data_IF_879725819914
#
_entry.id   IF_879725819914
#
_cell.length_a   1.000
_cell.length_b   1.000
_cell.length_c   1.000
_cell.angle_alpha   90.00
_cell.angle_beta   90.00
_cell.angle_gamma   90.00
#
_symmetry.space_group_name_H-M   'P 1'
#
loop_
_entity.id
_entity.type
_entity.pdbx_description
1 polymer ?
#
# COMPACT_ATOMS: atom_id res chain seq x y z
N UNK A 1 -9.16 36.39 34.86
CA UNK A 1 -7.77 36.95 35.23
C UNK A 1 -7.00 35.69 34.24
N UNK A 2 -6.49 35.95 33.05
CA UNK A 2 -7.08 36.44 31.82
C UNK A 2 -6.36 35.39 30.57
N UNK A 3 -7.15 35.24 29.58
CA UNK A 3 -7.26 35.55 28.53
C UNK A 3 -6.41 36.26 27.59
N UNK A 4 -5.69 35.62 26.99
CA UNK A 4 -5.83 36.12 25.72
C UNK A 4 -5.54 34.88 24.79
N UNK A 5 -5.80 34.48 23.55
CA UNK A 5 -5.69 34.07 22.63
C UNK A 5 -5.75 34.62 21.16
N UNK A 6 -5.95 34.38 19.72
CA UNK A 6 -4.74 33.53 18.95
C UNK A 6 -4.89 34.57 17.64
N UNK A 7 -4.15 34.77 16.90
CA UNK A 7 -4.26 35.11 15.51
C UNK A 7 -3.64 34.13 14.11
N UNK A 8 -5.09 33.52 13.38
CA UNK A 8 -4.06 32.88 12.06
C UNK A 8 -4.27 33.49 10.63
N UNK A 9 -3.14 33.27 9.88
CA UNK A 9 -3.96 33.41 8.45
C UNK A 9 -2.55 33.47 7.63
N UNK A 10 -2.14 32.68 6.61
CA UNK A 10 -2.37 32.42 5.63
C UNK A 10 -2.14 33.14 4.59
N UNK A 11 -1.49 32.55 2.97
CA UNK A 11 -1.23 32.65 1.68
C UNK A 11 -1.61 34.11 1.35
N UNK A 12 -0.56 34.63 0.22
CA UNK A 12 -1.10 35.56 -0.60
C UNK A 12 -0.41 35.38 -2.17
N UNK A 13 -0.91 34.72 -3.39
CA UNK A 13 0.01 34.68 -4.30
C UNK A 13 -1.42 35.83 -5.49
N UNK A 14 -1.31 36.12 -6.68
CA UNK A 14 -0.46 37.49 -7.17
C UNK A 14 -1.56 38.43 -7.71
N UNK A 15 -1.51 39.39 -8.07
CA UNK A 15 -2.22 40.19 -9.11
C UNK A 15 -2.14 41.04 -9.71
N UNK A 16 -1.67 41.01 -11.29
CA UNK A 16 -1.70 42.46 -12.20
C UNK A 16 -2.48 43.25 -11.95
N UNK A 17 -1.93 44.31 -12.69
CA UNK A 17 -3.20 45.64 -12.96
C UNK A 17 -2.55 47.00 -14.00
N UNK A 18 -2.76 46.68 -15.26
CA UNK A 18 -1.93 47.82 -16.26
C UNK A 18 -2.60 49.16 -16.25
N UNK A 19 -2.61 49.70 -16.69
CA UNK A 19 -2.87 51.27 -17.55
C UNK A 19 -2.50 52.57 -16.65
N UNK A 20 -2.59 53.78 -16.24
CA UNK A 20 -2.68 54.58 -17.69
C UNK A 20 -1.84 55.49 -17.64
N UNK A 21 -1.89 56.34 -19.04
CA UNK A 21 -1.02 57.43 -19.50
C UNK A 21 -1.28 58.63 -18.92
N UNK A 22 -0.68 59.22 -18.98
CA UNK A 22 -0.52 61.29 -19.60
C UNK A 22 0.82 62.03 -19.16
N UNK A 23 1.25 62.47 -19.98
CA UNK A 23 1.01 63.69 -20.96
C UNK A 23 2.21 64.57 -21.40
N UNK A 24 2.77 64.96 -22.52
CA UNK A 24 3.15 66.12 -22.56
C UNK A 24 4.88 66.44 -22.40
N UNK A 25 5.96 66.78 -23.38
CA UNK A 25 5.57 68.12 -24.16
C UNK A 25 6.82 68.38 -24.78
N UNK A 26 6.91 68.20 -26.14
CA UNK A 26 7.96 69.48 -26.71
C UNK A 26 9.57 69.65 -26.21
N UNK A 27 10.39 69.62 -27.18
CA UNK A 27 11.48 69.91 -27.44
C UNK A 27 11.43 71.91 -27.39
N UNK A 28 13.23 72.16 -26.72
CA UNK A 28 13.49 73.39 -27.57
C UNK A 28 14.99 73.04 -28.36
N UNK A 29 14.60 73.89 -29.02
CA UNK A 29 16.18 74.23 -29.80
C UNK A 29 16.81 74.96 -29.38
N UNK A 30 18.39 75.59 -29.38
CA UNK A 30 18.96 75.51 -30.73
C UNK A 30 20.51 76.31 -29.68
N UNK A 31 21.40 75.61 -30.77
CA UNK A 31 22.79 76.56 -31.02
C UNK A 31 23.26 76.78 -32.07
N UNK A 32 23.37 78.09 -32.50
CA UNK A 32 24.08 78.13 -33.99
C UNK A 32 25.28 78.77 -33.32
N UNK A 33 26.27 78.48 -34.64
CA UNK A 33 27.65 79.93 -34.70
C UNK A 33 28.55 78.83 -35.30
N UNK A 34 29.52 79.37 -36.33
CA UNK A 34 29.90 80.04 -37.13
C UNK A 34 30.14 79.37 -38.58
N UNK A 35 30.07 80.36 -39.38
CA UNK A 35 31.16 80.58 -40.31
C UNK A 35 29.94 81.04 -42.12
N UNK A 36 30.54 82.33 -41.77
CA UNK A 36 29.89 83.01 -42.95
C UNK A 36 31.11 83.07 -44.38
N UNK A 37 30.29 82.67 -45.13
CA UNK A 37 31.20 83.47 -46.22
C UNK A 37 30.07 83.45 -47.56
N UNK A 38 29.74 85.00 -48.31
CA UNK A 38 28.56 85.28 -48.76
C UNK A 38 29.14 85.56 -50.08
N UNK A 39 28.93 85.25 -51.13
CA UNK A 39 28.71 86.09 -52.50
C UNK A 39 27.65 85.61 -53.53
N UNK A 40 26.67 86.00 -53.70
CA UNK A 40 25.91 86.01 -54.90
C UNK A 40 25.17 84.93 -55.83
N UNK A 41 24.07 85.63 -55.48
CA UNK A 41 22.70 85.39 -56.07
C UNK A 41 22.72 84.85 -57.63
N UNK A 42 21.70 83.46 -57.80
CA UNK A 42 20.65 83.05 -59.32
C UNK A 42 19.63 82.77 -58.46
N UNK A 43 18.37 83.06 -59.33
CA UNK A 43 16.69 82.67 -59.07
C UNK A 43 15.93 81.36 -59.19
N UNK A 44 15.47 80.75 -57.94
CA UNK A 44 14.98 79.57 -57.95
C UNK A 44 13.72 79.09 -58.81
N UNK A 45 13.29 78.16 -58.56
CA UNK A 45 12.45 77.74 -59.35
C UNK A 45 11.45 76.76 -58.50
N UNK A 46 9.98 77.17 -58.04
CA UNK A 46 9.32 76.76 -57.06
C UNK A 46 8.67 75.33 -57.67
N UNK A 47 8.88 73.93 -57.09
CA UNK A 47 8.18 72.78 -57.73
C UNK A 47 6.74 72.78 -56.77
N UNK A 48 5.08 72.20 -57.26
CA UNK A 48 4.13 72.03 -56.51
C UNK A 48 4.62 70.66 -56.10
N UNK A 49 4.77 70.06 -55.26
CA UNK A 49 4.23 68.78 -55.02
C UNK A 49 2.87 67.99 -55.53
N UNK A 50 2.77 67.17 -56.27
CA UNK A 50 1.88 66.46 -56.51
C UNK A 50 1.91 64.74 -55.44
N UNK A 51 1.38 64.15 -54.60
CA UNK A 51 1.09 63.01 -53.52
C UNK A 51 0.15 62.27 -54.44
N UNK A 52 0.59 61.07 -54.78
CA UNK A 52 -0.07 60.04 -55.04
C UNK A 52 -0.03 59.00 -53.82
N UNK A 53 -1.56 58.59 -53.28
CA UNK A 53 -1.54 57.51 -52.50
C UNK A 53 -2.05 56.39 -53.25
N UNK A 54 -1.59 55.13 -53.32
CA UNK A 54 -1.97 53.53 -53.71
C UNK A 54 -1.96 52.66 -52.45
N UNK A 55 -3.24 52.32 -52.57
CA UNK A 55 -3.63 50.87 -51.18
C UNK A 55 -2.46 49.60 -51.52
N UNK A 56 -1.85 49.57 -50.30
CA UNK A 56 -0.95 48.92 -49.98
C UNK A 56 -1.21 47.26 -49.01
N UNK A 57 -1.49 46.23 -50.29
CA UNK A 57 -1.98 45.32 -50.04
C UNK A 57 -0.46 44.38 -49.21
N UNK A 58 -0.76 44.36 -47.81
CA UNK A 58 0.54 43.09 -47.15
C UNK A 58 -0.17 42.06 -46.86
N UNK A 59 0.98 41.27 -47.71
CA UNK A 59 0.59 39.65 -47.49
C UNK A 59 1.79 39.24 -46.23
N UNK A 60 1.70 38.88 -45.15
CA UNK A 60 2.25 38.33 -44.26
C UNK A 60 2.93 37.18 -44.70
N UNK A 61 4.86 37.33 -44.67
CA UNK A 61 5.54 36.35 -45.13
C UNK A 61 5.91 35.69 -43.58
N UNK A 62 5.55 34.36 -43.18
CA UNK A 62 6.26 33.63 -42.54
C UNK A 62 7.53 33.34 -42.68
N UNK A 63 8.62 33.34 -43.64
CA UNK A 63 9.94 32.96 -44.30
C UNK A 63 11.13 33.37 -42.81
N UNK A 64 11.04 34.13 -42.01
CA UNK A 64 11.50 34.35 -40.94
C UNK A 64 11.23 34.04 -39.48
N UNK A 65 10.02 33.33 -39.81
CA UNK A 65 9.76 32.43 -37.85
C UNK A 65 9.97 31.23 -38.45
N UNK A 66 10.76 30.73 -39.30
CA UNK A 66 11.15 29.02 -39.17
C UNK A 66 12.61 28.98 -38.66
N UNK A 67 13.39 29.79 -38.16
CA UNK A 67 14.57 29.85 -37.44
C UNK A 67 14.68 29.35 -36.19
N UNK A 68 13.91 28.69 -35.76
CA UNK A 68 14.05 27.96 -34.24
C UNK A 68 12.83 26.62 -33.91
N UNK A 69 11.87 26.31 -34.82
CA UNK A 69 11.57 25.12 -35.02
C UNK A 69 12.40 23.94 -34.72
N UNK A 70 12.82 22.62 -33.88
CA UNK A 70 13.55 21.92 -34.03
C UNK A 70 13.26 20.93 -35.37
N UNK A 71 13.77 19.86 -36.07
CA UNK A 71 13.42 19.10 -36.89
C UNK A 71 12.70 17.73 -36.38
N UNK A 72 11.50 17.15 -36.82
CA UNK A 72 11.29 15.99 -35.95
C UNK A 72 12.27 14.65 -35.77
N UNK A 73 12.97 15.09 -36.91
CA UNK A 73 14.75 14.32 -36.29
C UNK A 73 15.16 14.39 -34.92
N UNK A 74 15.39 15.88 -34.90
CA UNK A 74 16.44 16.29 -33.48
C UNK A 74 15.53 16.41 -32.55
N UNK A 75 14.19 16.26 -32.67
CA UNK A 75 12.88 16.02 -31.56
C UNK A 75 13.32 14.67 -31.38
N UNK A 76 13.41 13.64 -31.93
CA UNK A 76 13.13 12.17 -31.87
C UNK A 76 14.85 12.12 -31.62
N UNK A 77 15.75 12.42 -31.77
CA UNK A 77 17.14 12.25 -31.23
C UNK A 77 17.51 12.78 -29.89
N UNK A 78 16.51 13.76 -29.50
CA UNK A 78 16.55 14.57 -27.96
C UNK A 78 15.87 13.01 -27.02
N UNK A 79 14.86 12.82 -27.34
CA UNK A 79 13.58 11.69 -26.37
C UNK A 79 14.62 10.56 -26.51
N UNK A 80 15.48 10.30 -27.54
CA UNK A 80 16.59 9.16 -27.29
C UNK A 80 17.67 9.10 -25.82
N UNK A 81 18.22 10.43 -26.42
CA UNK A 81 19.27 10.65 -25.63
C UNK A 81 18.37 11.03 -23.81
N UNK A 82 17.30 11.31 -23.68
CA UNK A 82 16.67 11.71 -22.72
C UNK A 82 16.72 10.07 -21.88
N UNK A 83 15.69 9.10 -22.96
CA UNK A 83 15.37 8.32 -22.49
C UNK A 83 16.95 7.02 -22.22
N UNK A 84 18.25 7.03 -22.67
CA UNK A 84 19.14 6.81 -22.47
C UNK A 84 19.76 7.29 -21.11
N UNK A 85 19.81 8.50 -20.83
CA UNK A 85 19.77 8.79 -19.74
C UNK A 85 19.16 8.81 -18.64
N UNK A 86 17.85 8.75 -18.72
CA UNK A 86 17.27 8.38 -17.79
C UNK A 86 17.07 7.06 -17.13
N UNK A 87 17.54 6.32 -18.28
CA UNK A 87 17.82 4.39 -17.74
C UNK A 87 18.94 4.65 -17.07
N UNK A 88 20.02 5.14 -17.40
CA UNK A 88 21.43 5.08 -16.39
C UNK A 88 21.16 5.80 -15.34
N UNK A 89 20.36 6.71 -14.92
CA UNK A 89 20.53 7.78 -13.57
C UNK A 89 19.27 6.39 -12.61
N UNK A 90 18.29 5.47 -13.51
CA UNK A 90 17.69 4.87 -12.84
C UNK A 90 18.61 3.92 -11.74
N UNK A 91 19.78 2.95 -13.27
CA UNK A 91 20.52 1.95 -12.53
C UNK A 91 21.41 2.24 -11.44
N UNK A 92 22.05 3.73 -11.63
CA UNK A 92 22.81 4.22 -10.69
C UNK A 92 22.04 4.59 -9.56
N UNK A 93 20.48 5.03 -9.43
CA UNK A 93 20.14 5.42 -8.19
C UNK A 93 19.51 3.94 -7.64
N UNK A 94 18.83 2.73 -8.67
CA UNK A 94 18.82 1.40 -7.81
C UNK A 94 20.32 0.67 -7.30
N UNK A 95 21.22 1.23 -7.68
CA UNK A 95 22.78 0.50 -7.34
C UNK A 95 22.44 1.37 -6.19
N UNK A 96 22.71 2.57 -6.11
CA UNK A 96 23.49 3.22 -4.13
C UNK A 96 22.13 2.96 -3.57
N UNK A 97 20.63 2.82 -3.83
CA UNK A 97 19.63 2.87 -3.41
C UNK A 97 20.11 1.16 -2.51
N UNK A 98 20.71 0.13 -3.41
CA UNK A 98 20.69 -1.34 -2.86
C UNK A 98 22.01 -1.57 -1.66
N UNK A 99 22.99 -0.32 -2.20
CA UNK A 99 24.25 -0.66 -1.16
C UNK A 99 23.80 0.22 0.42
N UNK A 100 22.86 1.80 0.20
CA UNK A 100 22.67 1.84 1.53
C UNK A 100 21.23 0.88 2.13
N UNK A 101 20.61 -0.06 1.48
CA UNK A 101 19.78 -0.87 2.10
C UNK A 101 20.63 -2.22 2.82
N UNK A 102 21.77 -2.28 1.97
CA UNK A 102 22.73 -3.51 2.67
C UNK A 102 23.24 -2.89 4.34
N UNK A 103 24.08 -1.24 3.60
CA UNK A 103 24.56 -0.52 5.17
C UNK A 103 23.79 -0.88 6.06
N UNK A 104 22.45 -0.08 6.21
CA UNK A 104 21.01 -0.08 7.00
C UNK A 104 21.07 -1.51 7.03
N UNK A 105 21.03 -2.86 6.98
CA UNK A 105 20.84 -4.02 7.66
C UNK A 105 21.66 -4.28 8.39
N UNK A 106 22.92 -4.16 8.22
CA UNK A 106 23.94 -4.64 8.83
C UNK A 106 23.81 -3.55 9.96
N UNK A 107 23.99 -2.16 10.12
CA UNK A 107 23.95 -1.96 11.22
C UNK A 107 22.35 -2.15 11.71
N UNK A 108 21.73 -2.34 11.23
CA UNK A 108 19.93 -2.84 12.11
C UNK A 108 20.46 -4.18 13.04
N UNK A 109 20.90 -5.10 12.38
CA UNK A 109 21.36 -6.11 13.10
C UNK A 109 22.36 -6.28 14.04
N UNK A 110 23.49 -5.37 13.47
CA UNK A 110 24.71 -5.21 14.54
C UNK A 110 23.98 -4.92 16.19
N UNK A 111 23.32 -3.61 15.74
CA UNK A 111 22.40 -3.17 17.09
C UNK A 111 21.54 -4.05 17.89
N UNK A 112 20.69 -4.95 17.03
CA UNK A 112 19.81 -5.31 17.38
C UNK A 112 20.28 -6.85 18.41
N UNK A 113 21.51 -7.22 17.82
CA UNK A 113 22.47 -8.14 18.27
C UNK A 113 22.89 -8.53 20.11
N UNK A 114 23.03 -7.12 20.34
CA UNK A 114 23.00 -6.20 21.45
C UNK A 114 21.85 -6.03 22.26
N UNK A 115 20.87 -5.02 21.79
CA UNK A 115 19.78 -4.30 22.30
C UNK A 115 18.57 -5.51 22.25
N UNK A 116 18.47 -6.93 21.78
CA UNK A 116 17.54 -8.27 21.86
C UNK A 116 18.36 -9.22 22.49
N UNK A 117 19.71 -9.11 23.13
CA UNK A 117 20.53 -10.23 23.75
C UNK A 117 19.57 -11.24 25.17
N UNK A 118 19.10 -10.34 25.14
CA UNK A 118 17.84 -11.26 26.34
C UNK A 118 17.23 -12.05 25.38
N UNK A 119 16.28 -11.88 24.59
CA UNK A 119 15.58 -11.92 23.61
C UNK A 119 16.14 -13.67 22.74
N UNK A 120 17.37 -13.31 22.31
CA UNK A 120 18.28 -14.19 21.43
C UNK A 120 18.64 -15.18 22.04
N UNK A 121 18.99 -14.74 22.89
CA UNK A 121 20.27 -15.90 23.95
C UNK A 121 19.32 -16.90 24.36
N UNK A 122 18.29 -17.23 24.53
CA UNK A 122 18.05 -18.28 25.06
C UNK A 122 17.34 -19.63 23.45
N UNK A 123 17.79 -18.84 22.79
CA UNK A 123 17.27 -19.57 21.40
C UNK A 123 18.30 -19.54 20.24
N UNK A 124 19.27 -18.90 21.00
CA UNK A 124 20.62 -19.17 19.49
C UNK A 124 21.77 -19.86 20.45
N UNK A 125 22.68 -20.45 19.94
CA UNK A 125 24.15 -20.51 20.03
C UNK A 125 25.03 -19.49 19.79
N UNK A 126 26.35 -19.40 20.83
CA UNK A 126 27.17 -18.41 20.98
C UNK A 126 27.98 -18.58 19.19
N UNK A 127 28.13 -19.52 18.94
CA UNK A 127 28.36 -20.16 17.80
C UNK A 127 27.59 -19.45 16.17
N UNK A 128 26.06 -18.93 16.82
CA UNK A 128 25.32 -18.86 15.93
C UNK A 128 25.11 -17.18 15.51
N UNK A 129 25.75 -16.50 16.67
CA UNK A 129 25.65 -14.91 16.80
C UNK A 129 27.21 -14.89 16.70
N UNK A 130 28.12 -15.58 17.00
CA UNK A 130 29.90 -14.75 16.34
C UNK A 130 29.54 -15.30 14.71
N UNK A 131 28.60 -16.17 14.31
CA UNK A 131 28.53 -16.34 12.67
C UNK A 131 27.98 -14.85 11.76
N UNK A 132 27.20 -14.70 12.75
CA UNK A 132 26.09 -13.68 12.37
C UNK A 132 27.13 -11.67 12.09
N UNK A 133 27.42 -11.91 13.36
CA UNK A 133 28.62 -10.98 13.84
C UNK A 133 29.95 -11.10 12.86
N UNK A 134 30.29 -11.95 12.37
CA UNK A 134 31.69 -12.10 11.16
C UNK A 134 30.94 -11.96 10.07
N UNK A 135 29.50 -12.53 10.05
CA UNK A 135 29.19 -12.04 8.48
C UNK A 135 28.87 -10.59 8.35
N UNK A 136 28.60 -10.00 9.24
CA UNK A 136 28.57 -8.79 9.74
C UNK A 136 29.49 -7.69 9.18
N UNK A 137 30.42 -8.13 9.83
CA UNK A 137 31.88 -7.20 9.78
C UNK A 137 32.62 -7.37 8.02
N UNK A 138 32.58 -9.03 7.70
CA UNK A 138 32.99 -9.27 6.04
C UNK A 138 32.23 -8.44 5.54
N UNK A 139 30.77 -8.28 5.54
CA UNK A 139 29.87 -7.51 4.62
C UNK A 139 30.20 -6.33 4.59
N UNK A 140 30.73 -5.36 5.91
CA UNK A 140 30.90 -4.11 5.68
C UNK A 140 32.66 -3.60 5.07
N UNK A 141 33.50 -4.61 5.17
CA UNK A 141 34.51 -4.88 4.37
C UNK A 141 34.49 -4.50 2.92
N UNK A 142 33.67 -5.55 2.61
CA UNK A 142 32.97 -6.11 1.34
C UNK A 142 32.45 -4.94 0.48
N UNK A 143 31.66 -3.73 1.58
CA UNK A 143 31.15 -2.95 0.64
C UNK A 143 32.02 -1.44 0.58
N UNK A 144 33.59 -1.85 0.97
CA UNK A 144 34.85 -0.97 0.49
C UNK A 144 35.42 -1.07 -0.76
N UNK A 145 34.78 -2.27 -0.96
CA UNK A 145 35.61 -3.21 -2.72
C UNK A 145 34.13 -2.85 -3.70
N UNK A 146 33.24 -2.95 -3.08
CA UNK A 146 32.02 -3.12 -3.87
C UNK A 146 31.62 -2.02 -5.11
N UNK A 147 32.61 -1.31 -5.38
CA UNK A 147 32.06 -0.11 -6.22
C UNK A 147 31.53 -0.22 -7.51
N UNK A 148 32.23 -1.45 -8.14
CA UNK A 148 31.17 -2.03 -9.73
C UNK A 148 30.26 -2.76 -9.52
N UNK A 149 29.83 -3.39 -8.20
CA UNK A 149 28.97 -3.89 -8.52
C UNK A 149 27.14 -4.15 -8.83
N UNK A 150 26.42 -4.61 -9.25
CA UNK A 150 25.70 -4.56 -10.29
C UNK A 150 24.34 -4.77 -8.80
N UNK A 151 23.23 -3.79 -8.94
CA UNK A 151 21.99 -3.57 -7.80
C UNK A 151 21.86 -5.21 -7.42
N UNK A 152 21.31 -6.14 -7.98
CA UNK A 152 21.35 -7.49 -7.94
C UNK A 152 22.48 -8.24 -6.63
N UNK A 153 23.66 -7.92 -6.85
CA UNK A 153 24.50 -8.93 -5.95
C UNK A 153 24.23 -8.16 -4.49
N UNK A 154 23.87 -6.70 -4.29
CA UNK A 154 24.02 -6.24 -2.99
C UNK A 154 22.36 -7.06 -2.40
N UNK A 155 21.25 -6.98 -3.36
CA UNK A 155 20.17 -7.38 -2.83
C UNK A 155 20.36 -8.71 -2.30
N UNK A 156 21.29 -9.74 -2.93
CA UNK A 156 21.64 -10.92 -2.60
C UNK A 156 22.28 -10.78 -1.47
N UNK A 157 23.33 -10.39 -1.17
CA UNK A 157 23.79 -10.40 0.21
C UNK A 157 23.19 -10.08 1.68
N UNK A 158 22.40 -9.20 1.02
CA UNK A 158 21.36 -8.63 1.64
C UNK A 158 20.25 -9.33 2.74
N UNK A 159 19.75 -10.19 1.29
CA UNK A 159 18.58 -11.32 2.07
C UNK A 159 19.61 -12.99 2.73
N UNK A 160 20.35 -12.73 2.52
CA UNK A 160 21.41 -13.81 2.25
C UNK A 160 21.68 -13.82 4.32
N UNK A 161 22.18 -12.49 4.94
CA UNK A 161 22.35 -11.91 5.73
C UNK A 161 21.52 -11.85 6.94
N UNK A 162 20.21 -10.94 6.13
CA UNK A 162 19.06 -10.65 7.27
C UNK A 162 18.58 -12.57 6.99
N UNK A 163 18.45 -13.30 6.36
CA UNK A 163 17.87 -14.71 6.58
C UNK A 163 18.29 -15.62 8.12
N UNK A 164 20.16 -15.44 7.99
CA UNK A 164 20.68 -15.92 9.25
C UNK A 164 20.08 -14.98 10.63
N UNK A 165 20.03 -13.77 10.58
CA UNK A 165 19.44 -12.38 11.34
C UNK A 165 17.91 -13.03 11.75
N UNK A 166 17.15 -13.03 10.74
CA UNK A 166 15.66 -13.18 10.54
C UNK A 166 15.19 -15.21 11.29
N UNK A 167 16.27 -15.70 10.92
CA UNK A 167 15.79 -17.44 11.69
C UNK A 167 16.37 -17.19 13.22
N UNK A 168 16.93 -16.48 14.13
CA UNK A 168 17.21 -16.27 15.39
C UNK A 168 15.96 -16.13 15.54
N UNK A 169 15.30 -14.57 15.41
CA UNK A 169 14.29 -13.43 15.46
C UNK A 169 13.16 -14.26 15.42
N UNK A 170 12.99 -14.89 14.79
CA UNK A 170 11.51 -15.72 14.85
C UNK A 170 11.44 -16.96 15.54
N UNK A 171 12.90 -17.52 16.15
CA UNK A 171 12.54 -18.73 16.67
C UNK A 171 12.03 -17.90 18.13
N UNK A 172 12.92 -16.75 18.43
CA UNK A 172 12.43 -15.94 19.79
C UNK A 172 11.12 -15.48 19.70
N UNK A 173 10.86 -14.87 18.70
CA UNK A 173 9.04 -14.90 18.47
C UNK A 173 7.74 -15.90 18.79
N UNK A 174 8.54 -17.13 18.04
CA UNK A 174 7.70 -18.38 18.02
C UNK A 174 7.91 -18.71 19.34
N UNK A 175 8.75 -18.81 20.64
CA UNK A 175 8.85 -18.84 21.74
C UNK A 175 7.74 -17.86 22.45
N UNK A 176 7.71 -17.61 22.47
CA UNK A 176 7.15 -15.79 23.28
C UNK A 176 5.66 -16.07 22.89
N UNK A 177 5.31 -16.07 21.80
CA UNK A 177 3.52 -16.74 20.87
C UNK A 177 3.71 -17.63 20.83
N UNK A 178 4.28 -18.68 21.21
CA UNK A 178 3.59 -20.28 21.30
C UNK A 178 3.17 -20.13 22.53
N UNK A 179 2.98 -20.37 23.44
CA UNK A 179 1.90 -20.56 25.12
C UNK A 179 0.67 -19.73 24.58
N UNK A 180 0.81 -18.59 24.49
CA UNK A 180 -0.99 -18.27 24.90
C UNK A 180 -1.50 -18.46 22.83
N UNK A 181 -0.96 -19.06 21.51
CA UNK A 181 -1.34 -19.48 21.04
C UNK A 181 -2.05 -20.69 21.17
N UNK A 182 -1.21 -21.85 21.45
CA UNK A 182 -1.51 -23.01 22.74
C UNK A 182 -2.58 -22.79 23.29
N UNK A 183 -3.35 -21.95 24.37
CA UNK A 183 -3.84 -21.64 25.00
C UNK A 183 -5.16 -21.12 24.16
N UNK A 184 -5.07 -20.34 23.58
CA UNK A 184 -6.10 -20.09 22.47
C UNK A 184 -6.83 -20.73 21.60
N UNK A 185 -5.66 -22.15 20.90
CA UNK A 185 -6.23 -23.41 20.60
C UNK A 185 -7.30 -23.95 21.38
N UNK A 186 -6.60 -24.55 22.33
CA UNK A 186 -6.88 -25.33 23.11
C UNK A 186 -8.40 -24.97 23.35
N UNK A 187 -8.63 -23.60 23.88
CA UNK A 187 -9.77 -22.64 24.28
C UNK A 187 -11.17 -23.10 23.32
N UNK A 188 -10.38 -22.53 22.08
CA UNK A 188 -11.35 -22.80 20.87
C UNK A 188 -11.85 -24.06 20.45
N UNK A 189 -10.94 -25.21 20.66
CA UNK A 189 -10.90 -26.76 20.39
C UNK A 189 -12.34 -27.02 21.39
N UNK A 190 -11.91 -26.77 23.03
CA UNK A 190 -13.26 -27.20 23.78
C UNK A 190 -14.78 -26.42 23.59
N UNK A 191 -14.54 -25.04 23.42
CA UNK A 191 -15.77 -24.23 22.84
C UNK A 191 -16.35 -25.31 21.59
N UNK A 192 -15.53 -25.39 20.68
CA UNK A 192 -16.47 -25.90 19.71
C UNK A 192 -17.09 -27.56 19.88
N UNK A 193 -16.61 -28.25 21.16
CA UNK A 193 -16.56 -29.56 21.48
C UNK A 193 -18.23 -29.15 22.50
N UNK A 194 -18.32 -28.52 23.58
CA UNK A 194 -19.35 -28.19 24.34
C UNK A 194 -20.52 -27.62 23.53
N UNK A 195 -20.25 -26.80 22.25
CA UNK A 195 -21.47 -25.80 21.67
C UNK A 195 -21.97 -27.05 21.11
N UNK A 196 -21.30 -28.17 20.44
CA UNK A 196 -21.78 -29.37 19.72
C UNK A 196 -22.54 -30.45 20.53
N UNK A 197 -21.90 -30.68 21.73
CA UNK A 197 -22.70 -32.11 22.47
C UNK A 197 -23.33 -31.21 23.10
N UNK A 198 -23.36 -30.21 24.41
CA UNK A 198 -23.88 -29.29 25.12
C UNK A 198 -25.19 -28.48 24.71
N UNK A 199 -24.32 -27.61 24.06
CA UNK A 199 -25.79 -26.26 23.83
C UNK A 199 -26.62 -26.09 22.68
N UNK A 200 -25.48 -26.61 21.65
CA UNK A 200 -26.66 -26.66 20.33
C UNK A 200 -27.29 -27.95 19.69
N UNK A 201 -27.54 -29.55 20.57
CA UNK A 201 -28.24 -30.23 20.52
C UNK A 201 -29.60 -29.80 20.76
N UNK A 202 -29.80 -28.86 22.27
CA UNK A 202 -30.68 -28.40 22.69
C UNK A 202 -31.66 -26.81 22.07
N UNK A 203 -30.42 -26.19 21.85
CA UNK A 203 -31.15 -25.00 21.26
C UNK A 203 -30.85 -24.26 19.83
N UNK A 204 -30.87 -25.86 19.06
CA UNK A 204 -30.69 -25.39 17.31
C UNK A 204 -30.84 -27.04 17.08
N UNK A 205 -31.97 -27.92 17.74
CA UNK A 205 -32.34 -28.89 17.10
C UNK A 205 -32.59 -29.10 15.60
N UNK A 206 -32.12 -28.19 15.15
CA UNK A 206 -32.62 -28.15 13.37
C UNK A 206 -31.38 -28.45 12.70
N UNK A 207 -30.15 -28.50 13.48
CA UNK A 207 -28.74 -28.61 13.41
C UNK A 207 -29.05 -30.42 12.85
N UNK A 208 -28.34 -30.70 11.52
CA UNK A 208 -28.00 -32.26 11.49
C UNK A 208 -27.17 -32.65 12.57
N UNK A 209 -27.25 -33.51 13.49
CA UNK A 209 -26.42 -34.63 14.34
C UNK A 209 -24.98 -34.68 13.50
N UNK A 210 -24.89 -35.61 12.20
CA UNK A 210 -24.01 -35.40 11.88
C UNK A 210 -22.82 -34.47 11.20
N UNK A 211 -23.63 -33.05 11.14
CA UNK A 211 -22.44 -32.17 10.96
C UNK A 211 -21.80 -31.45 12.39
N UNK A 212 -22.98 -32.06 13.41
CA UNK A 212 -22.19 -31.65 14.86
C UNK A 212 -21.12 -32.69 15.43
N UNK A 213 -21.27 -34.16 14.81
CA UNK A 213 -19.80 -35.09 15.16
C UNK A 213 -19.35 -34.71 13.83
N UNK A 214 -19.32 -34.41 13.07
CA UNK A 214 -17.80 -34.11 12.22
C UNK A 214 -17.35 -32.72 12.70
N UNK A 215 -18.26 -31.54 13.61
CA UNK A 215 -17.65 -30.43 13.95
C UNK A 215 -16.35 -31.08 15.40
N UNK A 216 -17.28 -32.24 16.48
CA UNK A 216 -16.59 -32.75 17.21
C UNK A 216 -15.15 -33.64 17.04
N UNK A 217 -15.16 -34.59 15.98
CA UNK A 217 -14.31 -35.02 15.11
C UNK A 217 -13.16 -34.24 14.96
N UNK A 218 -13.11 -33.33 13.81
CA UNK A 218 -12.32 -32.23 13.60
C UNK A 218 -11.81 -31.28 14.72
N UNK A 219 -12.45 -31.30 15.80
CA UNK A 219 -11.90 -30.62 17.18
C UNK A 219 -11.08 -31.71 17.38
N UNK A 220 -11.20 -33.17 17.62
CA UNK A 220 -10.66 -34.17 18.31
C UNK A 220 -8.92 -34.14 17.48
N UNK A 221 -9.18 -34.22 16.32
CA UNK A 221 -7.93 -34.25 14.89
C UNK A 221 -7.23 -32.85 15.13
N UNK A 222 -7.69 -32.27 15.02
CA UNK A 222 -6.78 -31.03 15.25
C UNK A 222 -6.02 -30.99 17.14
N UNK A 223 -6.96 -31.41 18.26
CA UNK A 223 -6.36 -31.79 19.57
C UNK A 223 -5.31 -32.63 19.23
N UNK A 224 -5.28 -33.64 18.94
CA UNK A 224 -4.01 -34.73 18.71
C UNK A 224 -3.06 -34.68 17.75
N UNK A 225 -3.42 -33.62 16.84
CA UNK A 225 -2.26 -32.95 16.47
C UNK A 225 -1.61 -32.27 17.03
N UNK A 226 -2.40 -31.13 17.64
CA UNK A 226 -1.24 -30.12 18.65
C UNK A 226 -0.48 -31.24 19.70
N UNK A 227 -1.36 -32.44 20.17
CA UNK A 227 -0.57 -32.79 21.44
C UNK A 227 0.69 -33.89 20.58
N UNK A 228 0.36 -33.76 19.24
CA UNK A 228 1.77 -34.79 19.01
C UNK A 228 2.78 -33.52 18.44
N UNK A 229 2.36 -32.55 18.03
CA UNK A 229 3.14 -31.68 18.13
C UNK A 229 4.14 -30.88 19.35
N UNK A 230 3.35 -30.90 20.48
CA UNK A 230 3.87 -30.19 21.40
C UNK A 230 4.55 -31.75 22.04
N UNK A 231 4.46 -33.07 21.87
CA UNK A 231 5.92 -33.85 22.31
C UNK A 231 6.85 -33.81 21.15
N UNK A 232 6.84 -33.39 19.72
CA UNK A 232 7.98 -33.35 19.18
C UNK A 232 8.66 -31.68 19.63
N UNK A 233 7.97 -30.93 19.87
CA UNK A 233 8.70 -29.62 20.52
C UNK A 233 9.63 -30.43 21.22
N UNK A 234 9.08 -30.39 22.28
CA UNK A 234 9.43 -31.33 23.64
C UNK A 234 10.69 -31.95 23.49
N UNK A 235 11.19 -32.39 22.14
CA UNK A 235 12.14 -33.09 21.79
C UNK A 235 13.75 -32.13 21.26
N UNK A 236 13.44 -30.93 20.94
CA UNK A 236 13.85 -29.96 20.29
C UNK A 236 14.45 -29.49 21.21
N UNK A 237 15.80 -28.92 21.06
CA UNK A 237 16.10 -27.46 21.81
C UNK A 237 16.04 -26.02 21.63
N UNK A 238 15.99 -25.22 22.07
CA UNK A 238 15.25 -23.98 22.19
C UNK A 238 16.04 -23.19 20.51
N UNK A 239 17.47 -23.84 20.58
CA UNK A 239 17.98 -23.06 19.33
C UNK A 239 17.97 -23.89 18.25
N UNK A 240 16.79 -24.98 17.85
CA UNK A 240 16.53 -26.19 16.49
C UNK A 240 15.91 -25.27 15.83
N UNK A 241 15.25 -25.47 14.56
CA UNK A 241 13.91 -25.08 13.78
C UNK A 241 12.75 -25.76 14.61
N UNK A 242 11.85 -24.93 14.71
CA UNK A 242 10.43 -25.24 16.20
C UNK A 242 10.17 -26.56 15.36
N UNK A 243 9.45 -28.04 15.62
CA UNK A 243 8.79 -28.71 15.34
C UNK A 243 7.29 -28.07 14.57
N UNK A 244 7.04 -27.25 14.92
CA UNK A 244 5.30 -26.36 14.25
C UNK A 244 5.13 -24.77 14.64
N UNK A 245 5.12 -23.64 13.85
CA UNK A 245 5.04 -22.37 14.09
C UNK A 245 3.06 -21.98 14.39
N UNK A 246 3.40 -20.98 15.12
CA UNK A 246 2.43 -20.83 15.15
C UNK A 246 0.84 -20.26 13.74
N UNK A 247 1.93 -20.11 12.58
CA UNK A 247 1.01 -19.80 11.70
C UNK A 247 0.52 -21.00 10.94
N UNK A 248 1.14 -22.22 11.42
CA UNK A 248 0.56 -23.78 11.64
C UNK A 248 -0.59 -23.99 11.90
N UNK A 249 -0.29 -23.35 13.05
CA UNK A 249 -1.45 -23.82 14.61
C UNK A 249 -2.51 -23.31 14.19
N UNK A 250 -2.59 -21.53 13.55
CA UNK A 250 -3.78 -20.91 13.24
C UNK A 250 -4.11 -21.63 11.94
N UNK A 251 -3.36 -22.11 11.07
CA UNK A 251 -4.22 -22.99 9.80
C UNK A 251 -4.66 -23.98 10.38
N UNK A 252 -4.32 -24.76 11.32
CA UNK A 252 -5.23 -26.27 11.61
C UNK A 252 -6.26 -25.78 12.68
N UNK A 253 -6.52 -24.92 13.12
CA UNK A 253 -7.25 -24.31 13.87
C UNK A 253 -8.95 -24.03 12.93
N UNK A 254 -8.19 -23.44 11.56
CA UNK A 254 -9.15 -22.25 11.07
C UNK A 254 -10.22 -22.98 10.44
N UNK A 255 -10.09 -24.79 9.91
CA UNK A 255 -10.91 -25.54 9.47
C UNK A 255 -12.59 -25.61 10.63
N UNK A 256 -11.69 -25.92 11.98
CA UNK A 256 -13.05 -26.31 13.19
C UNK A 256 -13.75 -25.06 12.86
N UNK A 257 -13.05 -23.38 13.25
CA UNK A 257 -13.58 -22.70 13.65
C UNK A 257 -14.69 -22.13 12.25
N UNK A 258 -14.36 -22.38 11.26
CA UNK A 258 -15.19 -22.04 9.91
C UNK A 258 -16.72 -22.88 10.07
N UNK A 259 -16.14 -24.00 10.15
CA UNK A 259 -17.08 -25.50 10.53
C UNK A 259 -18.33 -25.13 11.83
N UNK A 260 -17.50 -24.72 13.03
CA UNK A 260 -18.33 -23.56 14.31
C UNK A 260 -19.32 -22.58 13.73
N UNK A 261 -18.90 -22.01 12.75
CA UNK A 261 -19.18 -20.49 12.87
C UNK A 261 -20.76 -20.83 11.56
N UNK A 262 -20.18 -21.46 10.43
CA UNK A 262 -21.24 -22.36 9.13
C UNK A 262 -22.08 -22.80 10.27
N UNK A 263 -21.98 -23.56 11.15
CA UNK A 263 -23.36 -24.33 12.18
C UNK A 263 -24.12 -23.28 13.30
N UNK A 264 -23.16 -22.22 13.25
CA UNK A 264 -23.88 -20.90 14.34
C UNK A 264 -24.63 -20.20 13.39
N UNK A 265 -24.66 -20.22 12.11
CA UNK A 265 -25.05 -19.11 11.05
C UNK A 265 -26.23 -20.11 10.63
N UNK A 266 -26.80 -21.34 10.84
CA UNK A 266 -27.70 -21.82 10.48
C UNK A 266 -29.06 -21.57 11.19
N UNK A 267 -30.12 -21.12 10.46
CA UNK A 267 -31.29 -20.93 11.04
C UNK A 267 -32.26 -21.38 10.98
N UNK A 268 -32.95 -21.55 12.12
CA UNK A 268 -34.06 -22.23 11.98
C UNK A 268 -35.41 -22.64 10.73
N UNK A 269 -35.65 -23.93 10.32
CA UNK A 269 -36.45 -24.05 9.22
C UNK A 269 -37.63 -23.64 9.58
N UNK A 270 -37.88 -22.61 8.49
CA UNK A 270 -39.47 -21.52 8.59
C UNK A 270 -40.37 -23.28 8.16
N UNK A 271 -41.47 -23.49 8.94
CA UNK A 271 -42.57 -24.24 8.37
C UNK A 271 -43.29 -23.41 7.83
N UNK A 272 -43.86 -24.01 6.39
CA UNK A 272 -44.58 -23.36 6.02
C UNK A 272 -45.98 -24.51 5.85
N UNK A 273 -47.39 -24.18 6.63
CA UNK A 273 -47.85 -25.19 6.91
C UNK A 273 -49.05 -24.84 5.81
N UNK A 274 -49.13 -26.03 5.15
CA UNK A 274 -49.80 -26.18 4.06
C UNK A 274 -51.14 -26.37 4.62
N UNK A 275 -52.32 -24.93 4.32
CA UNK A 275 -53.62 -25.57 4.74
C UNK A 275 -54.30 -25.74 3.28
N UNK A 276 -54.86 -26.83 3.78
CA UNK A 276 -55.78 -27.62 3.38
C UNK A 276 -55.58 -28.18 1.54
N UNK A 277 -55.89 -29.84 1.75
CA UNK A 277 -56.36 -30.59 1.15
C UNK A 277 -58.07 -30.48 1.32
N UNK A 278 -58.85 -30.20 0.14
CA UNK A 278 -59.99 -30.94 -0.48
C UNK A 278 -60.34 -29.69 -1.36
N UNK A 279 -60.33 -30.26 -2.38
CA UNK A 279 -61.30 -30.66 -3.52
C UNK A 279 -61.38 -30.79 -4.71
N UNK A 280 -61.56 -31.91 -5.59
CA UNK A 280 -61.14 -33.23 -7.02
C UNK A 280 -61.98 -31.94 -7.84
N UNK A 281 -61.61 -31.14 -8.60
CA UNK A 281 -62.13 -31.72 -10.49
C UNK A 281 -61.07 -30.97 -11.08
N UNK A 282 -60.50 -31.66 -12.54
CA UNK A 282 -59.89 -31.40 -13.75
C UNK A 282 -60.05 -29.92 -14.24
N UNK A 283 -59.30 -29.52 -14.44
CA UNK A 283 -58.38 -29.52 -16.17
C UNK A 283 -57.12 -28.91 -16.33
N UNK A 284 -55.86 -29.69 -16.36
CA UNK A 284 -54.60 -29.48 -17.09
C UNK A 284 -53.66 -28.09 -17.52
N UNK A 285 -52.79 -28.51 -17.15
CA UNK A 285 -51.45 -27.60 -17.87
C UNK A 285 -50.95 -26.69 -18.09
N UNK A 286 -50.27 -25.89 -18.11
CA UNK A 286 -48.93 -26.34 -17.96
C UNK A 286 -48.00 -25.28 -17.38
N UNK A 287 -46.83 -24.98 -16.67
CA UNK A 287 -45.55 -24.33 -16.62
C UNK A 287 -45.20 -23.25 -16.67
N UNK A 288 -44.58 -22.38 -15.35
CA UNK A 288 -43.44 -21.73 -16.36
C UNK A 288 -43.35 -20.43 -15.36
N UNK A 289 -43.12 -20.52 -13.89
CA UNK A 289 -41.35 -19.84 -13.12
C UNK A 289 -41.66 -18.40 -13.43
N UNK A 290 -42.10 -17.23 -12.26
CA UNK A 290 -42.24 -16.30 -12.16
C UNK A 290 -41.62 -15.91 -10.36
N UNK A 291 -40.03 -15.48 -10.82
CA UNK A 291 -39.61 -14.48 -10.08
C UNK A 291 -40.31 -13.16 -9.09
N UNK A 292 -39.34 -12.99 -8.33
CA UNK A 292 -39.38 -11.99 -7.95
C UNK A 292 -40.26 -10.84 -7.10
N UNK A 293 -39.71 -10.42 -6.11
CA UNK A 293 -40.20 -9.11 -5.24
C UNK A 293 -40.81 -9.37 -3.68
N UNK A 294 -40.06 -9.18 -2.88
CA UNK A 294 -39.69 -8.29 -2.04
C UNK A 294 -40.57 -7.26 -1.03
N UNK A 295 -39.75 -7.36 0.15
CA UNK A 295 -39.93 -6.27 1.39
C UNK A 295 -41.68 -6.50 2.24
N UNK A 296 -41.21 -6.39 3.35
CA UNK A 296 -41.45 -5.55 4.76
C UNK A 296 -41.12 -5.59 6.20
N UNK A 297 -39.64 -5.46 6.37
CA UNK A 297 -39.34 -5.33 7.32
C UNK A 297 -40.03 -5.06 8.97
N UNK A 298 -39.54 -5.09 10.09
CA UNK A 298 -38.71 -5.84 11.11
C UNK A 298 -39.54 -6.03 13.03
N UNK A 299 -39.71 -6.56 13.49
CA UNK A 299 -39.30 -5.97 15.25
C UNK A 299 -38.76 -7.44 15.99
N UNK A 300 -38.86 -6.91 17.10
CA UNK A 300 -37.36 -7.03 17.56
C UNK A 300 -36.15 -8.08 18.04
N UNK A 301 -34.78 -7.98 17.58
CA UNK A 301 -34.03 -8.75 18.04
C UNK A 301 -33.38 -8.28 19.93
N UNK A 302 -33.39 -9.48 20.63
CA UNK A 302 -33.69 -9.18 22.10
C UNK A 302 -31.63 -9.53 22.37
N UNK A 303 -31.20 -7.91 23.13
CA UNK A 303 -30.36 -7.48 23.62
C UNK A 303 -29.25 -8.53 24.00
N UNK A 304 -29.68 -9.78 24.08
CA UNK A 304 -28.52 -10.65 24.87
C UNK A 304 -27.88 -11.61 23.45
N UNK A 305 -28.76 -11.14 22.46
CA UNK A 305 -28.00 -12.02 21.40
C UNK A 305 -26.85 -10.99 20.60
N UNK A 306 -26.64 -9.57 20.79
CA UNK A 306 -25.88 -8.97 20.53
C UNK A 306 -24.56 -9.23 21.27
N UNK A 307 -24.84 -9.49 22.71
CA UNK A 307 -23.51 -9.45 23.42
C UNK A 307 -22.89 -10.68 23.05
N UNK A 308 -23.17 -11.86 23.06
CA UNK A 308 -22.60 -13.39 22.72
C UNK A 308 -21.85 -13.12 21.41
N UNK A 309 -22.30 -11.94 20.10
CA UNK A 309 -21.57 -12.03 18.99
C UNK A 309 -20.62 -11.32 18.90
N UNK A 310 -20.26 -9.92 19.68
CA UNK A 310 -19.20 -9.23 20.18
C UNK A 310 -18.16 -10.03 20.62
N UNK A 311 -18.27 -10.65 21.79
CA UNK A 311 -17.18 -11.48 22.56
C UNK A 311 -16.71 -12.56 21.72
N UNK A 312 -17.60 -13.08 20.39
CA UNK A 312 -16.89 -13.88 19.64
C UNK A 312 -16.02 -13.40 18.35
N UNK A 313 -16.16 -11.81 17.95
CA UNK A 313 -15.40 -11.46 17.33
C UNK A 313 -14.32 -10.63 18.05
N UNK A 314 -14.20 -10.10 18.92
CA UNK A 314 -13.15 -9.41 19.59
C UNK A 314 -11.85 -10.46 20.46
N UNK A 315 -12.36 -11.63 20.48
CA UNK A 315 -11.13 -12.59 21.14
C UNK A 315 -10.31 -13.58 19.87
N UNK A 316 -10.60 -13.21 18.66
CA UNK A 316 -9.90 -13.58 17.57
C UNK A 316 -8.94 -12.96 17.01
#
# INVERSE_FOLDING_TARGET
>A
KDDDKPAEAAAEAPTEAAADAATGEAAPEANASDAANATGAAPGKVLKKKTHKRTLTVTPSTAGLRQWAPRRSDVADAFDRLAAIAAAEKERRAREGAKNDLEAAIYRVRNALDDRAKEIEPVSTKKQREEISSTSRELEDWLYEADAEPAATFNDKRTAFEALWNAVVGRAEELAARPKAIEKFRKALALAKKNATEVWPDERPWLEQEDLDALVKKADDAGAWLDDQEKAQKKLKNHDEPAFRVAELNAKLKPTVVLAARLNAKKKPVVVEDVNATNATDVNATDGNATDANATEPEPESEEDAKVTEEMKDEL
#
